data_IF_720928382428
#
_entry.id   IF_720928382428
#
_cell.length_a   1.000
_cell.length_b   1.000
_cell.length_c   1.000
_cell.angle_alpha   90.00
_cell.angle_beta   90.00
_cell.angle_gamma   90.00
#
_symmetry.space_group_name_H-M   'P 1'
#
loop_
_entity.id
_entity.type
_entity.pdbx_description
1 polymer ?
#
# COMPACT_ATOMS: atom_id res chain seq x y z
N UNK A 1 -10.94 9.30 -5.14
CA UNK A 1 -12.30 8.94 -4.27
C UNK A 1 -11.91 9.93 -3.23
N UNK A 2 -13.09 10.61 -2.72
CA UNK A 2 -12.54 11.38 -1.15
C UNK A 2 -14.05 10.66 -0.21
N UNK A 3 -13.54 10.96 0.82
CA UNK A 3 -14.07 9.95 2.05
C UNK A 3 -15.16 11.11 2.58
N UNK A 4 -16.16 10.72 3.52
CA UNK A 4 -17.13 11.38 4.17
C UNK A 4 -16.71 12.11 5.64
N UNK A 5 -15.20 11.39 5.65
CA UNK A 5 -14.84 11.24 7.09
C UNK A 5 -14.41 9.78 8.25
N UNK A 6 -13.51 9.84 8.93
CA UNK A 6 -14.00 8.71 9.92
C UNK A 6 -13.68 7.59 9.48
N UNK A 7 -12.80 7.17 8.63
CA UNK A 7 -12.79 5.56 8.18
C UNK A 7 -14.01 4.78 7.64
N UNK A 8 -15.21 5.87 6.94
CA UNK A 8 -16.40 4.83 6.55
C UNK A 8 -16.45 5.66 4.85
N UNK A 9 -17.96 4.39 4.69
CA UNK A 9 -18.27 4.95 3.67
C UNK A 9 -18.46 3.38 2.70
N UNK A 10 -19.62 3.54 1.79
CA UNK A 10 -19.57 2.24 1.24
C UNK A 10 -18.57 1.36 0.37
N UNK A 11 -18.04 2.12 -0.14
CA UNK A 11 -16.26 1.31 -0.76
C UNK A 11 -15.34 0.98 0.46
N UNK A 12 -15.18 1.79 1.43
CA UNK A 12 -14.43 1.93 2.38
C UNK A 12 -14.88 0.48 3.24
N UNK A 13 -16.11 0.48 3.36
CA UNK A 13 -16.71 -1.03 3.70
C UNK A 13 -16.15 -2.69 2.85
N UNK A 14 -16.40 -2.16 1.44
CA UNK A 14 -15.79 -3.37 0.98
C UNK A 14 -14.18 -3.50 1.06
N UNK A 15 -13.46 -2.39 1.25
CA UNK A 15 -12.03 -2.47 0.93
C UNK A 15 -11.63 -3.85 2.73
N UNK A 16 -12.10 -3.05 3.72
CA UNK A 16 -12.42 -3.70 4.98
C UNK A 16 -12.81 -5.17 4.69
N UNK A 17 -14.05 -5.26 4.33
CA UNK A 17 -14.54 -6.87 4.33
C UNK A 17 -13.47 -7.88 3.66
N UNK A 18 -12.61 -7.03 2.70
CA UNK A 18 -11.76 -8.11 2.02
C UNK A 18 -10.79 -8.28 3.17
N UNK A 19 -10.52 -7.81 3.85
CA UNK A 19 -8.80 -8.01 4.63
C UNK A 19 -9.65 -8.83 6.23
N UNK A 20 -11.05 -9.10 6.31
CA UNK A 20 -11.52 -9.24 7.45
C UNK A 20 -11.24 -8.18 8.20
N UNK A 21 -11.36 -6.94 8.27
CA UNK A 21 -11.43 -5.53 9.15
C UNK A 21 -12.51 -4.98 8.74
N UNK A 22 -13.21 -3.93 10.22
CA UNK A 22 -14.26 -3.50 10.24
C UNK A 22 -13.84 -1.87 10.68
N UNK A 23 -14.73 -0.96 9.83
CA UNK A 23 -15.07 0.52 9.97
C UNK A 23 -14.66 1.24 10.72
N UNK A 24 -14.05 2.41 10.26
CA UNK A 24 -12.90 3.01 11.79
C UNK A 24 -11.63 2.34 11.75
N UNK A 25 -11.70 1.70 11.03
CA UNK A 25 -9.97 0.95 10.76
C UNK A 25 -9.39 1.22 9.95
N UNK A 26 -7.96 2.04 10.28
CA UNK A 26 -7.43 2.18 8.48
C UNK A 26 -7.15 1.46 7.72
N UNK A 27 -7.52 1.92 6.46
CA UNK A 27 -7.92 0.73 5.18
C UNK A 27 -6.71 0.63 3.78
N UNK A 28 -5.40 1.10 4.23
CA UNK A 28 -4.44 1.12 3.00
C UNK A 28 -4.02 -0.23 2.79
N UNK A 29 -4.09 -1.40 3.99
CA UNK A 29 -3.76 -2.86 3.78
C UNK A 29 -5.00 -3.38 2.96
N UNK A 30 -6.25 -2.87 3.41
CA UNK A 30 -7.56 -3.59 2.70
C UNK A 30 -7.96 -2.91 1.65
N UNK A 31 -7.20 -1.53 1.10
CA UNK A 31 -7.49 -1.96 -0.40
C UNK A 31 -6.82 -2.25 -0.92
N UNK A 32 -5.38 -2.46 -0.69
CA UNK A 32 -4.07 -3.20 -1.40
C UNK A 32 -5.14 -4.77 -1.29
N UNK A 33 -5.44 -5.33 -0.45
CA UNK A 33 -5.96 -6.26 -0.19
C UNK A 33 -7.43 -6.91 -1.32
N UNK A 34 -8.09 -5.98 -1.28
CA UNK A 34 -8.99 -5.82 -2.05
C UNK A 34 -9.02 -5.87 -3.47
N UNK A 35 -7.57 -5.02 -4.49
CA UNK A 35 -7.41 -5.13 -5.42
C UNK A 35 -6.88 -6.07 -5.90
N UNK A 36 -6.49 -6.87 -5.19
CA UNK A 36 -5.59 -8.17 -5.59
C UNK A 36 -6.50 -9.12 -5.54
N UNK A 37 -7.99 -9.71 -4.54
CA UNK A 37 -8.86 -10.44 -4.98
C UNK A 37 -9.52 -10.08 -5.84
N UNK A 38 -10.05 -9.18 -6.60
CA UNK A 38 -10.80 -8.81 -7.27
C UNK A 38 -10.29 -9.41 -8.61
N UNK A 39 -8.61 -9.40 -8.76
CA UNK A 39 -7.94 -9.88 -9.82
C UNK A 39 -8.05 -11.58 -9.57
N UNK A 40 -8.04 -11.84 -8.31
CA UNK A 40 -8.11 -13.81 -8.44
C UNK A 40 -6.83 -14.03 -7.74
N UNK A 41 -5.94 -12.90 -7.19
CA UNK A 41 -5.12 -12.95 -6.97
C UNK A 41 -4.50 -13.62 -5.22
N UNK A 42 -3.15 -14.12 -5.07
CA UNK A 42 -2.99 -14.46 -3.42
C UNK A 42 -2.84 -13.19 -2.65
N UNK A 43 -3.57 -13.07 -1.69
CA UNK A 43 -3.27 -12.38 -0.62
C UNK A 43 -2.43 -12.72 1.05
N UNK A 44 -2.01 -11.97 1.41
CA UNK A 44 -1.43 -12.07 2.61
C UNK A 44 -2.19 -12.51 3.65
N UNK A 45 -1.78 -13.10 4.78
CA UNK A 45 -2.74 -13.28 5.98
C UNK A 45 -2.72 -12.26 6.90
N UNK A 46 -3.60 -11.97 7.37
CA UNK A 46 -3.65 -10.78 8.15
C UNK A 46 -3.81 -9.43 7.12
N UNK A 47 -4.14 -9.26 5.59
CA UNK A 47 -3.73 -8.35 4.58
C UNK A 47 -4.19 -6.92 5.54
N UNK A 48 -5.40 -6.97 6.30
CA UNK A 48 -5.36 -5.55 6.79
C UNK A 48 -4.05 -4.65 7.12
N UNK A 49 -3.06 -5.30 7.89
CA UNK A 49 -1.84 -4.63 8.48
C UNK A 49 -1.08 -4.61 7.38
N UNK A 50 -0.38 -3.40 7.31
CA UNK A 50 0.87 -3.23 6.20
C UNK A 50 1.88 -3.91 6.26
N UNK A 51 2.15 -4.08 7.38
CA UNK A 51 3.47 -5.49 7.56
C UNK A 51 3.19 -6.38 6.63
N UNK A 52 2.08 -6.76 6.69
CA UNK A 52 2.33 -8.36 6.60
C UNK A 52 2.39 -8.50 4.64
N UNK A 53 2.09 -7.22 3.97
CA UNK A 53 2.55 -7.40 2.54
C UNK A 53 4.03 -7.27 2.46
N UNK A 54 4.92 -7.59 3.32
CA UNK A 54 6.51 -7.39 3.13
C UNK A 54 7.40 -8.88 3.91
N UNK A 55 6.49 -10.10 3.48
CA UNK A 55 7.64 -10.99 3.64
C UNK A 55 8.85 -11.28 3.54
N UNK A 56 9.71 -11.48 3.87
CA UNK A 56 11.21 -11.42 3.24
C UNK A 56 11.70 -12.31 1.96
N UNK A 57 10.32 -13.24 1.72
CA UNK A 57 10.61 -13.61 0.28
C UNK A 57 10.43 -13.14 -0.73
N UNK A 58 9.18 -12.14 -0.73
CA UNK A 58 8.38 -11.52 -1.57
C UNK A 58 9.32 -9.87 -1.80
N UNK A 59 10.02 -9.55 -0.58
CA UNK A 59 10.73 -8.40 -0.98
C UNK A 59 11.72 -8.22 -2.41
N UNK A 60 11.34 -7.31 -3.02
CA UNK A 60 12.20 -7.02 -3.98
C UNK A 60 13.30 -5.67 -3.99
N UNK A 61 13.13 -4.78 -2.94
CA UNK A 61 13.37 -3.85 -2.54
C UNK A 61 13.62 -3.72 -1.24
N UNK A 62 14.79 -2.75 -0.62
CA UNK A 62 15.09 -2.62 0.37
C UNK A 62 15.82 -1.40 0.82
N UNK A 63 15.12 0.02 0.77
CA UNK A 63 16.20 1.29 1.06
C UNK A 63 17.45 0.23 1.53
N UNK A 64 18.89 1.12 1.32
CA UNK A 64 19.62 0.87 1.49
C UNK A 64 20.30 -0.60 1.53
N UNK A 65 19.60 -1.37 0.82
CA UNK A 65 19.84 -2.55 0.44
C UNK A 65 20.12 -3.17 -0.76
N UNK A 66 20.80 -4.11 -1.12
CA UNK A 66 20.61 -4.80 -2.79
C UNK A 66 18.92 -4.86 -3.20
N UNK A 67 19.07 -3.83 -4.59
CA UNK A 67 17.57 -3.92 -5.25
C UNK A 67 17.91 -5.90 -6.26
N UNK A 68 17.26 -6.18 -5.76
CA UNK A 68 16.74 -7.94 -6.42
C UNK A 68 16.47 -7.53 -7.69
N UNK A 69 15.13 -6.56 -8.31
CA UNK A 69 14.88 -6.43 -9.13
C UNK A 69 13.86 -5.07 -9.28
N UNK A 70 13.92 -4.69 -10.29
CA UNK A 70 13.80 -3.36 -10.47
C UNK A 70 11.89 -3.39 -10.17
N UNK A 71 11.30 -2.46 -9.19
CA UNK A 71 9.90 -2.08 -9.14
C UNK A 71 9.24 -1.79 -10.24
N UNK A 72 8.04 -2.26 -10.30
CA UNK A 72 7.16 -1.96 -11.68
C UNK A 72 6.05 -1.86 -11.33
N UNK A 73 4.75 -1.64 -12.25
CA UNK A 73 3.75 -1.31 -12.13
C UNK A 73 2.73 -2.50 -11.14
N UNK A 74 1.76 -2.47 -10.38
CA UNK A 74 1.24 -3.33 -9.48
C UNK A 74 2.30 -4.01 -8.25
N UNK A 75 3.20 -3.77 -8.22
CA UNK A 75 4.80 -3.89 -7.06
C UNK A 75 3.87 -3.17 -5.90
N UNK A 76 3.75 -3.89 -4.46
CA UNK A 76 3.19 -2.94 -3.20
C UNK A 76 4.48 -2.13 -2.81
N UNK A 77 4.70 -1.16 -2.46
CA UNK A 77 5.47 -0.21 -2.03
C UNK A 77 4.84 0.16 -0.40
N UNK A 78 5.96 0.31 0.09
CA UNK A 78 6.08 -0.28 1.78
C UNK A 78 6.30 1.27 2.66
N UNK A 79 6.04 1.76 3.40
CA UNK A 79 6.68 3.33 4.50
C UNK A 79 6.78 2.78 5.76
N UNK A 80 8.18 2.75 6.03
CA UNK A 80 8.39 2.50 7.96
C UNK A 80 7.62 4.34 8.99
N UNK A 81 6.99 4.15 9.55
CA UNK A 81 6.68 4.83 10.34
C UNK A 81 7.33 4.28 11.86
N UNK A 82 8.22 5.06 12.63
CA UNK A 82 9.10 4.34 13.78
C UNK A 82 9.80 2.94 13.51
N UNK A 83 9.15 2.00 14.16
CA UNK A 83 9.55 1.16 14.32
C UNK A 83 8.92 0.08 13.27
N UNK A 84 8.05 0.46 12.59
CA UNK A 84 7.07 -0.58 12.14
C UNK A 84 7.01 -0.18 10.64
N UNK A 85 6.14 -0.99 9.89
CA UNK A 85 6.30 -0.83 8.23
C UNK A 85 4.27 -0.16 8.28
N UNK A 86 4.27 1.44 8.45
CA UNK A 86 3.00 1.66 8.70
C UNK A 86 1.85 1.65 7.85
N UNK A 87 2.43 2.16 6.63
CA UNK A 87 1.58 1.93 5.13
C UNK A 87 2.32 0.88 4.38
N UNK A 88 0.74 0.98 3.08
CA UNK A 88 1.10 0.14 1.81
C UNK A 88 0.14 0.24 0.80
N UNK A 89 1.10 0.57 -0.45
CA UNK A 89 0.27 0.78 -1.50
C UNK A 89 1.06 -0.04 -2.91
N UNK A 90 0.48 0.63 -4.17
CA UNK A 90 1.39 0.42 -5.45
C UNK A 90 1.96 1.07 -5.98
N UNK A 91 3.09 0.31 -6.52
CA UNK A 91 3.92 1.23 -7.82
C UNK A 91 2.93 1.56 -8.78
N UNK A 92 2.80 3.02 -9.37
CA UNK A 92 2.47 3.10 -10.64
C UNK A 92 3.50 3.17 -11.58
N UNK A 93 4.44 3.67 -11.20
CA UNK A 93 5.34 4.17 -12.10
C UNK A 93 6.74 4.07 -11.37
N UNK A 94 8.00 3.36 -11.34
CA UNK A 94 8.97 3.86 -11.04
C UNK A 94 10.19 4.10 -11.68
N UNK A 95 10.67 5.10 -11.22
CA UNK A 95 12.64 5.64 -11.90
C UNK A 95 13.60 5.76 -10.73
N UNK A 96 14.64 6.35 -11.17
CA UNK A 96 15.62 5.87 -10.16
C UNK A 96 15.70 7.24 -9.46
N UNK A 97 15.12 8.19 -9.35
CA UNK A 97 14.62 9.29 -8.32
C UNK A 97 13.32 9.02 -7.61
N UNK A 98 12.69 8.65 -8.36
CA UNK A 98 10.91 8.87 -7.86
C UNK A 98 10.18 7.38 -8.48
N UNK A 99 9.12 7.55 -7.69
CA UNK A 99 7.73 6.51 -8.09
C UNK A 99 6.37 7.44 -7.88
N UNK A 100 5.39 7.08 -8.62
CA UNK A 100 4.14 7.31 -8.43
C UNK A 100 4.03 6.25 -7.93
N UNK A 101 2.99 6.26 -6.98
CA UNK A 101 2.28 5.39 -6.30
C UNK A 101 0.56 5.66 -6.24
N UNK A 102 -0.07 4.58 -5.68
CA UNK A 102 -1.54 4.59 -5.66
C UNK A 102 -1.91 3.80 -4.07
N UNK A 103 -2.25 5.08 -3.74
CA UNK A 103 -2.32 4.88 -1.87
C UNK A 103 -3.77 5.02 -2.02
N UNK A 104 -4.08 4.15 -0.84
CA UNK A 104 -5.36 4.12 -0.12
C UNK A 104 -5.37 4.46 1.51
N UNK A 105 -6.56 5.19 1.96
CA UNK A 105 -6.09 5.85 3.53
C UNK A 105 -4.77 6.80 3.21
N UNK A 106 -4.55 7.65 2.71
CA UNK A 106 -4.04 8.86 2.21
C UNK A 106 -4.75 10.15 2.12
N UNK A 107 -4.13 11.17 2.62
CA UNK A 107 -4.60 12.58 2.02
C UNK A 107 -4.10 13.22 0.79
N UNK A 108 -5.59 14.28 0.28
CA UNK A 108 -4.38 14.96 -1.27
C UNK A 108 -3.50 15.62 -1.14
N UNK A 109 -2.69 15.58 0.08
CA UNK A 109 -1.65 16.79 0.49
C UNK A 109 -0.65 15.91 0.49
N UNK A 110 0.68 16.49 0.42
CA UNK A 110 2.19 15.69 0.29
C UNK A 110 2.18 15.09 1.39
N UNK A 111 1.62 14.35 2.07
CA UNK A 111 1.26 13.50 3.51
C UNK A 111 0.54 12.54 3.81
N UNK A 112 1.48 10.62 4.07
CA UNK A 112 0.38 9.86 4.39
C UNK A 112 -0.29 10.37 5.75
N UNK A 113 -1.71 10.56 6.29
CA UNK A 113 -2.29 10.59 6.73
C UNK A 113 -3.08 9.27 7.82
N UNK A 114 -3.49 9.76 8.99
CA UNK A 114 -4.12 8.61 9.13
C UNK A 114 -5.79 8.32 9.23
N UNK A 115 -5.92 9.65 8.84
CA UNK A 115 -7.38 10.04 8.43
C UNK A 115 -7.18 10.18 6.88
N UNK A 116 -6.75 9.52 6.33
CA UNK A 116 -6.44 9.53 4.81
C UNK A 116 -7.99 10.03 4.21
N UNK A 117 -7.89 11.09 3.98
CA UNK A 117 -9.12 11.16 2.64
C UNK A 117 -9.40 10.43 1.41
N UNK A 118 -8.72 9.18 1.19
CA UNK A 118 -8.90 8.74 -0.60
C UNK A 118 -8.00 7.84 -0.44
N UNK A 119 -8.52 7.39 -1.79
CA UNK A 119 -7.30 6.66 -2.87
C UNK A 119 -6.40 7.61 -3.69
N UNK A 120 -5.57 8.05 -3.68
CA UNK A 120 -4.78 9.25 -4.55
C UNK A 120 -3.31 8.28 -5.15
N UNK A 121 -3.28 9.51 -6.43
CA UNK A 121 -1.51 9.24 -6.64
C UNK A 121 -0.79 9.80 -5.77
N UNK A 122 0.84 9.06 -5.51
CA UNK A 122 1.63 10.10 -4.44
C UNK A 122 2.83 10.30 -5.35
N UNK A 123 3.38 11.28 -5.77
CA UNK A 123 4.69 10.88 -5.97
C UNK A 123 5.61 11.04 -4.82
N UNK A 124 6.66 10.18 -4.64
CA UNK A 124 7.04 9.56 -3.80
C UNK A 124 8.90 9.57 -4.18
N UNK A 125 9.73 10.27 -3.58
CA UNK A 125 11.30 10.03 -3.58
C UNK A 125 11.25 8.65 -3.64
N UNK A 126 12.32 8.61 -4.41
CA UNK A 126 12.91 6.72 -4.29
C UNK A 126 13.42 6.22 -2.62
N UNK A 127 13.83 7.70 -1.95
CA UNK A 127 14.44 7.30 -0.51
C UNK A 127 13.48 7.80 0.42
N UNK A 128 12.07 7.72 -0.01
CA UNK A 128 11.40 7.85 1.07
C UNK A 128 10.53 6.38 1.48
N UNK A 129 10.37 5.68 -0.25
CA UNK A 129 10.23 4.32 0.12
C UNK A 129 10.98 3.28 0.91
N UNK A 130 10.87 3.04 1.15
CA UNK A 130 11.23 1.68 2.63
C UNK A 130 11.60 0.60 1.92
N UNK A 131 10.51 -0.36 1.51
CA UNK A 131 10.43 -1.47 0.72
C UNK A 131 9.70 -2.15 -0.24
N UNK A 132 9.95 -3.13 -0.92
CA UNK A 132 8.98 -2.99 -2.13
C UNK A 132 8.61 -4.51 -2.06
N UNK A 133 7.43 -5.12 -2.68
CA UNK A 133 7.64 -6.37 -2.69
C UNK A 133 6.42 -6.84 -4.27
N UNK A 134 6.45 -8.18 -4.27
CA UNK A 134 5.90 -8.56 -5.74
C UNK A 134 5.12 -9.81 -4.98
N UNK A 135 3.77 -9.25 -5.47
CA UNK A 135 2.53 -10.46 -5.43
C UNK A 135 1.96 -10.79 -6.68
N UNK A 136 1.86 -9.97 -7.92
CA UNK A 136 1.68 -10.44 -8.96
C UNK A 136 3.13 -11.41 -9.65
N UNK A 137 2.31 -13.09 -10.09
CA UNK A 137 3.15 -13.67 -11.09
C UNK A 137 3.46 -12.78 -12.12
N UNK A 138 4.86 -13.61 -12.63
CA UNK A 138 5.46 -12.64 -13.69
C UNK A 138 6.58 -13.69 -14.48
#
# INVERSE_FOLDING_TARGET
MTETGFNRGPKIKVYLASSGNVEGQPWCGAFVCWCLKVLGLKVPAGAGAAANWFPPERVIYRRGGAMKRKPKTGDCVGFIYGSRIGHVGFVDRWTDDFAITVEGNTGSGHGITREGDGVHKMRRLASQISLVSCWIPR
#
